data_IF_445733424552
#
_entry.id   IF_445733424552
#
_cell.length_a   1.000
_cell.length_b   1.000
_cell.length_c   1.000
_cell.angle_alpha   90.00
_cell.angle_beta   90.00
_cell.angle_gamma   90.00
#
_symmetry.space_group_name_H-M   'P 1'
#
loop_
_entity.id
_entity.type
_entity.pdbx_description
1 polymer ?
#
# COMPACT_ATOMS: atom_id res chain seq x y z
N UNK A 1 -15.62 -5.72 2.44
CA UNK A 1 -16.11 -5.98 0.83
C UNK A 1 -15.70 -5.93 -0.20
N UNK A 2 -15.93 -6.34 -1.36
CA UNK A 2 -15.08 -5.97 -2.66
C UNK A 2 -14.88 -4.27 -3.11
N UNK A 3 -13.12 -4.23 -3.29
CA UNK A 3 -13.19 -2.83 -3.58
C UNK A 3 -12.40 -2.92 -5.14
N UNK A 4 -13.66 -1.82 -5.70
CA UNK A 4 -12.83 -1.73 -7.56
C UNK A 4 -12.21 -0.28 -7.39
N UNK A 5 -10.99 -1.04 -8.79
CA UNK A 5 -9.44 -0.30 -9.00
C UNK A 5 -9.72 0.08 -9.97
N UNK A 6 -8.99 1.24 -10.72
CA UNK A 6 -8.48 1.63 -12.00
C UNK A 6 -7.47 0.66 -12.17
N UNK A 7 -6.95 0.77 -13.56
CA UNK A 7 -5.68 -0.36 -13.71
C UNK A 7 -4.39 0.64 -13.46
N UNK A 8 -4.84 2.53 -13.47
CA UNK A 8 -4.01 3.03 -12.89
C UNK A 8 -3.27 2.90 -11.53
N UNK A 9 -4.51 2.25 -10.86
CA UNK A 9 -4.40 2.54 -9.19
C UNK A 9 -3.94 1.21 -8.80
N UNK A 10 -4.43 -0.13 -9.62
CA UNK A 10 -3.98 -1.58 -9.37
C UNK A 10 -2.23 -1.50 -9.61
N UNK A 11 -2.02 -0.94 -10.96
CA UNK A 11 -0.52 -0.63 -11.33
C UNK A 11 0.80 0.11 -10.28
N UNK A 12 0.28 1.21 -9.22
CA UNK A 12 0.63 1.64 -8.10
C UNK A 12 0.39 1.05 -6.96
N UNK A 13 -0.48 0.77 -6.56
CA UNK A 13 -0.86 -0.13 -5.58
C UNK A 13 0.64 -1.99 -5.69
N UNK A 14 0.19 -2.30 -6.74
CA UNK A 14 1.26 -3.26 -7.42
C UNK A 14 2.69 -2.91 -7.02
N UNK A 15 2.95 -1.95 -7.62
CA UNK A 15 4.51 -1.00 -7.87
C UNK A 15 4.75 -1.66 -6.40
N UNK A 16 4.31 -0.74 -5.44
CA UNK A 16 4.14 -0.74 -4.13
C UNK A 16 4.64 -2.04 -3.11
N UNK A 17 3.24 -2.50 -3.48
CA UNK A 17 3.31 -4.05 -2.37
C UNK A 17 4.44 -4.66 -3.21
N UNK A 18 4.94 -4.72 -4.29
CA UNK A 18 6.38 -5.52 -4.59
C UNK A 18 7.54 -4.77 -3.93
N UNK A 19 7.88 -3.23 -4.19
CA UNK A 19 8.38 -2.84 -3.44
C UNK A 19 8.15 -3.36 -1.79
N UNK A 20 7.38 -3.24 -1.35
CA UNK A 20 7.40 -3.63 0.22
C UNK A 20 7.85 -5.11 0.58
N UNK A 21 7.15 -6.11 -0.46
CA UNK A 21 8.08 -7.22 -0.37
C UNK A 21 9.70 -7.84 -0.59
N UNK A 22 10.27 -6.80 -1.89
CA UNK A 22 11.49 -6.57 -2.21
C UNK A 22 12.23 -6.63 -1.01
N UNK A 23 12.01 -5.95 0.23
CA UNK A 23 12.65 -5.79 1.54
C UNK A 23 12.14 -6.72 2.60
N UNK A 24 11.13 -6.51 2.71
CA UNK A 24 10.16 -7.81 3.90
C UNK A 24 10.55 -8.66 3.81
N UNK A 25 10.74 -9.96 2.57
CA UNK A 25 11.12 -10.77 2.17
C UNK A 25 12.77 -11.54 3.07
N UNK A 26 13.48 -10.56 2.28
CA UNK A 26 14.90 -10.90 3.00
C UNK A 26 15.42 -10.55 4.61
N UNK A 27 14.41 -9.19 5.17
CA UNK A 27 14.80 -9.18 6.75
C UNK A 27 14.13 -9.87 7.20
N UNK A 28 12.85 -10.81 7.01
CA UNK A 28 12.36 -11.78 7.63
C UNK A 28 13.26 -12.90 7.34
N UNK A 29 14.12 -13.13 6.25
CA UNK A 29 14.50 -14.61 6.33
C UNK A 29 15.85 -14.36 6.76
N UNK A 30 16.73 -12.87 7.08
CA UNK A 30 17.77 -12.38 8.59
C UNK A 30 17.55 -12.48 9.84
N UNK A 31 16.15 -12.39 9.77
CA UNK A 31 15.46 -12.36 11.52
C UNK A 31 15.86 -14.01 11.53
N UNK A 32 15.15 -15.21 10.70
CA UNK A 32 15.74 -16.34 11.35
C UNK A 32 16.44 -17.01 11.52
N UNK A 33 17.57 -16.31 10.51
CA UNK A 33 18.90 -16.54 10.58
C UNK A 33 19.94 -15.97 11.79
N UNK A 34 19.10 -14.84 12.30
CA UNK A 34 19.67 -14.29 13.76
C UNK A 34 19.12 -15.47 15.16
N UNK A 35 18.00 -15.77 15.16
CA UNK A 35 17.22 -16.64 15.57
C UNK A 35 15.87 -16.08 16.92
N UNK A 36 15.87 -14.57 15.92
CA UNK A 36 14.81 -13.93 16.48
C UNK A 36 13.37 -14.45 15.77
N UNK A 37 12.89 -15.25 15.89
CA UNK A 37 11.96 -16.01 15.93
C UNK A 37 10.63 -15.09 16.46
N UNK A 38 10.59 -14.41 17.28
CA UNK A 38 9.22 -13.86 17.52
C UNK A 38 9.17 -12.64 16.04
N UNK A 39 10.26 -11.78 16.45
CA UNK A 39 10.13 -10.78 14.73
C UNK A 39 10.02 -11.56 13.46
N UNK A 40 10.66 -13.04 13.17
CA UNK A 40 10.34 -13.34 12.02
C UNK A 40 8.92 -13.63 11.70
N UNK A 41 7.90 -14.15 12.81
CA UNK A 41 6.79 -14.50 12.95
C UNK A 41 5.93 -13.21 12.66
N UNK A 42 6.33 -11.84 13.01
CA UNK A 42 5.78 -10.80 13.08
C UNK A 42 5.76 -10.45 11.22
N UNK A 43 6.86 -10.61 11.01
CA UNK A 43 7.37 -9.99 9.86
C UNK A 43 6.69 -11.19 8.51
N UNK A 44 6.23 -12.18 8.68
CA UNK A 44 6.10 -13.57 8.13
C UNK A 44 4.06 -13.24 8.02
N UNK A 45 3.88 -12.71 8.93
CA UNK A 45 2.26 -12.16 9.28
C UNK A 45 1.86 -10.90 8.01
N UNK A 46 3.17 -10.09 8.31
CA UNK A 46 2.70 -8.98 7.04
C UNK A 46 3.19 -9.10 5.85
N UNK A 47 4.27 -10.12 5.35
CA UNK A 47 4.19 -10.69 3.94
C UNK A 47 3.42 -11.14 3.71
N UNK A 48 2.47 -11.80 4.24
CA UNK A 48 1.27 -12.98 3.57
C UNK A 48 0.43 -12.06 3.40
N UNK A 49 0.07 -11.02 4.45
CA UNK A 49 -1.18 -10.12 3.51
C UNK A 49 -0.82 -9.26 2.57
N UNK A 50 0.38 -8.47 2.08
CA UNK A 50 0.86 -7.89 0.82
C UNK A 50 0.94 -9.47 -0.23
N UNK A 51 1.32 -10.38 0.05
CA UNK A 51 1.07 -11.60 -1.18
C UNK A 51 -0.12 -11.73 -1.40
N UNK A 52 -1.50 -12.22 -0.36
CA UNK A 52 -2.40 -12.17 -0.70
C UNK A 52 -3.03 -10.71 -1.36
N UNK A 53 -2.50 -9.42 -1.22
CA UNK A 53 -3.09 -8.27 -1.80
C UNK A 53 -2.60 -8.42 -3.24
N UNK A 54 -1.26 -8.88 -3.63
CA UNK A 54 -0.85 -9.18 -4.87
C UNK A 54 -1.26 -10.42 -5.74
N UNK A 55 -1.83 -10.82 -4.98
CA UNK A 55 -2.63 -12.25 -5.49
C UNK A 55 -4.17 -11.83 -6.04
N UNK A 56 -4.68 -10.85 -5.01
CA UNK A 56 -6.17 -10.36 -5.49
C UNK A 56 -5.45 -8.81 -7.04
N UNK A 57 -4.48 -8.03 -6.98
CA UNK A 57 -4.03 -7.32 -7.98
C UNK A 57 -3.40 -7.99 -9.46
N UNK A 58 -3.47 -9.62 -8.91
CA UNK A 58 -2.48 -10.39 -9.83
C UNK A 58 -1.01 -10.28 -10.07
N UNK A 59 -0.15 -11.88 -10.37
CA UNK A 59 1.13 -11.13 -10.81
C UNK A 59 1.78 -10.82 -11.72
N UNK A 60 1.17 -10.39 -12.73
CA UNK A 60 1.59 -9.97 -13.72
C UNK A 60 1.22 -8.74 -13.97
N UNK A 61 2.23 -7.74 -15.15
CA UNK A 61 1.98 -6.31 -15.16
C UNK A 61 0.86 -6.60 -16.41
N UNK A 62 -0.49 -6.02 -16.18
CA UNK A 62 -1.61 -6.34 -17.31
C UNK A 62 -1.47 -5.53 -18.59
N UNK A 63 -1.42 -6.31 -19.68
CA UNK A 63 -0.99 -5.59 -21.19
C UNK A 63 -2.02 -5.13 -21.41
N UNK A 64 -3.26 -5.58 -21.10
CA UNK A 64 -4.66 -4.65 -21.47
C UNK A 64 -5.64 -4.67 -20.82
N UNK A 65 -5.73 -3.49 -19.91
CA UNK A 65 -6.94 -3.66 -19.25
C UNK A 65 -8.17 -2.07 -19.57
N UNK A 66 -9.25 -2.64 -20.51
CA UNK A 66 -10.34 -1.73 -20.15
C UNK A 66 -11.46 -2.77 -18.99
N UNK A 67 -11.39 -3.23 -17.55
CA UNK A 67 -12.30 -3.45 -16.76
C UNK A 67 -11.85 -2.48 -15.16
N UNK A 68 -13.17 -2.84 -14.29
CA UNK A 68 -12.79 -2.68 -12.92
C UNK A 68 -12.15 -4.15 -12.14
N UNK A 69 -10.87 -3.92 -11.71
CA UNK A 69 -10.20 -4.87 -10.50
C UNK A 69 -11.20 -4.93 -9.31
N UNK A 70 -11.19 -6.21 -8.87
CA UNK A 70 -11.76 -6.07 -7.01
C UNK A 70 -10.80 -6.49 -6.30
N UNK A 71 -10.78 -6.23 -5.22
CA UNK A 71 -10.02 -6.71 -4.36
C UNK A 71 -10.69 -7.39 -3.43
N UNK A 72 -10.22 -8.24 -3.36
CA UNK A 72 -11.30 -9.66 -2.37
C UNK A 72 -10.64 -9.69 -1.14
N UNK A 73 -9.70 -9.12 -0.44
CA UNK A 73 -9.18 -9.00 0.51
C UNK A 73 -9.83 -8.50 1.71
N UNK A 74 -10.13 -9.67 2.80
CA UNK A 74 -10.95 -8.81 4.14
C UNK A 74 -10.35 -7.42 4.55
N UNK A 75 -11.47 -6.82 4.72
CA UNK A 75 -11.04 -5.36 5.07
C UNK A 75 -10.13 -5.17 5.99
N UNK A 76 -9.98 -5.93 7.34
CA UNK A 76 -8.85 -5.76 8.28
C UNK A 76 -7.48 -5.53 8.00
N UNK A 77 -7.50 -6.94 7.07
CA UNK A 77 -6.37 -7.32 6.56
C UNK A 77 -5.52 -6.48 5.37
N UNK A 78 -6.71 -6.11 4.51
CA UNK A 78 -6.45 -4.66 3.47
C UNK A 78 -6.35 -3.47 4.40
N UNK A 79 -7.06 -3.14 5.61
CA UNK A 79 -6.60 -2.09 6.62
C UNK A 79 -4.83 -1.76 6.87
N UNK A 80 -4.77 -2.84 7.21
CA UNK A 80 -3.46 -3.19 8.07
C UNK A 80 -2.12 -3.15 6.41
N UNK A 81 -2.51 -4.11 5.35
CA UNK A 81 -1.53 -3.24 4.05
C UNK A 81 -1.85 -2.13 3.85
N UNK A 82 -2.41 -1.81 3.26
CA UNK A 82 -2.69 0.18 3.37
C UNK A 82 -2.08 0.95 4.21
N UNK A 83 -1.94 0.54 5.10
CA UNK A 83 -1.67 1.36 5.46
C UNK A 83 -0.03 1.43 5.52
N UNK A 84 0.65 0.33 5.97
CA UNK A 84 2.11 0.11 5.44
C UNK A 84 2.45 0.62 4.69
N UNK A 85 1.91 0.47 3.38
CA UNK A 85 2.10 0.64 1.63
C UNK A 85 1.76 2.43 1.55
N UNK A 86 1.03 2.76 2.26
CA UNK A 86 0.29 4.35 2.05
C UNK A 86 1.56 5.04 2.69
N UNK A 87 1.99 5.04 4.09
CA UNK A 87 3.17 5.23 5.09
C UNK A 87 4.46 5.12 3.97
N UNK A 88 4.51 4.17 3.77
CA UNK A 88 5.77 3.91 2.84
C UNK A 88 5.66 4.65 1.65
N UNK A 89 4.99 4.86 0.47
CA UNK A 89 5.03 5.50 -0.35
C UNK A 89 5.04 6.99 0.01
N UNK A 90 4.39 7.40 1.44
CA UNK A 90 4.66 9.08 1.50
C UNK A 90 5.70 9.23 1.90
N UNK A 91 6.13 8.31 2.79
CA UNK A 91 8.07 8.35 3.02
C UNK A 91 8.91 8.73 1.51
N UNK A 92 8.71 7.91 1.03
CA UNK A 92 9.58 7.52 -0.37
C UNK A 92 9.12 9.20 -0.87
N UNK A 93 7.70 9.81 -1.18
CA UNK A 93 7.44 10.93 -1.71
C UNK A 93 8.00 11.84 -1.22
N UNK A 94 8.03 11.96 0.18
CA UNK A 94 8.79 13.21 0.79
C UNK A 94 10.06 13.47 0.35
N UNK A 95 10.70 12.19 0.78
CA UNK A 95 12.95 12.25 0.07
C UNK A 95 12.35 12.89 -1.47
N UNK A 96 12.11 12.46 -2.25
CA UNK A 96 11.55 12.87 -3.46
C UNK A 96 11.54 14.60 -3.53
N UNK A 97 10.42 14.80 -2.71
CA UNK A 97 10.17 16.32 -2.71
C UNK A 97 11.06 17.34 -1.89
N UNK A 98 11.96 16.51 -0.96
CA UNK A 98 13.12 17.52 -0.23
C UNK A 98 14.60 17.73 -0.88
N UNK A 99 14.34 16.35 -1.98
CA UNK A 99 15.82 16.45 -2.59
C UNK A 99 15.83 17.65 -3.54
N UNK A 100 16.69 18.07 -4.25
CA UNK A 100 17.11 18.90 -5.19
C UNK A 100 16.58 18.62 -6.38
N UNK A 101 15.25 19.52 -6.62
CA UNK A 101 14.73 19.16 -8.09
C UNK A 101 15.48 19.18 -9.38
N UNK A 102 16.59 20.32 -9.36
CA UNK A 102 17.01 20.12 -10.68
C UNK A 102 18.00 18.50 -10.97
N UNK A 103 18.20 17.74 -9.94
CA UNK A 103 18.75 16.40 -10.31
C UNK A 103 17.83 15.30 -10.33
N UNK A 104 17.09 15.50 -10.55
CA UNK A 104 15.97 14.31 -11.01
C UNK A 104 15.66 13.82 -12.09
N UNK A 105 15.84 12.67 -12.69
CA UNK A 105 15.60 11.91 -14.17
C UNK A 105 14.67 11.61 -14.11
N UNK A 106 14.33 11.60 -15.19
CA UNK A 106 13.01 11.12 -15.35
C UNK A 106 12.39 9.80 -14.62
N UNK A 107 12.91 8.90 -14.57
CA UNK A 107 12.44 7.54 -13.44
C UNK A 107 12.13 7.65 -12.13
N UNK A 108 13.08 8.83 -11.69
CA UNK A 108 12.52 8.98 -10.60
C UNK A 108 11.60 9.95 -10.16
N UNK A 109 11.46 10.84 -11.30
CA UNK A 109 9.68 11.71 -11.30
C UNK A 109 8.58 10.09 -11.43
N UNK A 110 8.84 9.32 -12.47
CA UNK A 110 7.93 8.46 -12.58
C UNK A 110 7.80 7.59 -11.62
N UNK A 111 9.31 7.12 -10.60
CA UNK A 111 8.49 6.52 -9.07
C UNK A 111 7.51 7.62 -8.01
N UNK A 112 8.65 8.96 -8.47
CA UNK A 112 7.59 10.17 -7.45
C UNK A 112 5.67 9.61 -7.58
N UNK A 113 5.76 9.74 -8.83
CA UNK A 113 4.43 9.51 -9.15
C UNK A 113 3.43 8.35 -8.57
N UNK A 114 4.01 7.55 -9.03
CA UNK A 114 3.62 6.26 -8.39
C UNK A 114 3.21 6.11 -7.20
N UNK A 115 4.61 6.44 -6.91
CA UNK A 115 4.25 6.65 -5.11
C UNK A 115 2.90 7.83 -4.33
N UNK A 116 2.96 8.90 -5.24
CA UNK A 116 1.78 9.40 -4.85
C UNK A 116 0.17 8.65 -5.24
N UNK A 117 0.42 8.42 -6.29
CA UNK A 117 -0.85 7.81 -6.75
C UNK A 117 -1.20 6.47 -5.73
N UNK A 118 -0.32 5.59 -5.02
CA UNK A 118 -0.41 4.43 -3.93
C UNK A 118 -0.64 5.45 -2.55
N UNK A 119 -0.22 6.75 -2.22
CA UNK A 119 -0.79 7.21 -1.37
C UNK A 119 -2.17 7.33 -1.65
N UNK A 120 -2.39 8.04 -2.91
CA UNK A 120 -3.79 8.45 -2.59
C UNK A 120 -5.01 7.49 -3.06
N UNK A 121 -4.71 6.23 -3.69
CA UNK A 121 -5.70 5.15 -3.29
C UNK A 121 -5.75 4.39 -1.64
N UNK A 122 -4.45 4.14 -1.37
CA UNK A 122 -4.92 3.51 0.52
C UNK A 122 -5.67 4.36 0.75
N UNK A 123 -5.45 6.09 1.08
CA UNK A 123 -5.87 7.09 1.86
C UNK A 123 -7.33 6.91 1.51
N UNK A 124 -8.20 6.88 -0.06
CA UNK A 124 -9.17 6.71 -0.24
C UNK A 124 -9.61 4.81 0.08
N UNK A 125 -9.48 4.37 0.10
CA UNK A 125 -9.61 3.32 0.62
C UNK A 125 -9.92 2.89 1.87
N UNK A 126 -9.31 3.38 2.86
CA UNK A 126 -9.11 3.32 4.15
C UNK A 126 -10.17 4.04 4.62
N UNK A 127 -10.30 5.41 4.33
CA UNK A 127 -11.58 6.13 4.02
C UNK A 127 -12.85 5.38 3.68
N UNK A 128 -13.13 4.62 3.51
CA UNK A 128 -13.97 3.92 2.86
C UNK A 128 -14.24 2.94 3.72
N UNK A 129 -13.36 2.10 4.03
CA UNK A 129 -13.12 1.34 5.13
C UNK A 129 -13.74 1.61 6.64
N UNK A 130 -12.98 2.37 6.93
CA UNK A 130 -13.42 3.48 8.24
C UNK A 130 -13.36 4.64 8.32
N UNK A 131 -14.71 4.83 7.78
CA UNK A 131 -15.52 5.85 8.19
C UNK A 131 -15.41 6.89 8.88
N UNK A 132 -14.96 7.86 8.63
CA UNK A 132 -14.77 8.97 9.61
C UNK A 132 -16.09 9.23 11.10
N UNK A 133 -15.86 8.72 12.19
CA UNK A 133 -16.84 8.47 13.50
C UNK A 133 -17.24 9.99 13.44
N UNK A 134 -18.35 10.47 12.74
CA UNK A 134 -19.63 11.72 12.64
C UNK A 134 -19.66 11.70 14.09
N UNK A 135 -19.25 12.52 15.01
CA UNK A 135 -19.41 13.08 15.95
C UNK A 135 -20.97 13.56 15.69
N UNK A 136 -21.77 13.22 16.56
CA UNK A 136 -23.10 13.29 16.39
C UNK A 136 -22.69 15.16 17.29
N UNK A 137 -23.06 16.12 16.49
CA UNK A 137 -22.97 17.66 16.69
C UNK A 137 -23.84 17.99 18.53
N UNK A 138 -23.63 18.29 19.09
CA UNK A 138 -24.06 18.68 20.40
C UNK A 138 -25.60 18.85 20.25
N UNK A 139 -26.16 18.01 21.07
CA UNK A 139 -27.66 18.30 21.22
C UNK A 139 -27.67 19.93 21.92
N UNK A 140 -28.50 20.61 21.31
CA UNK A 140 -28.06 21.88 21.80
C UNK A 140 -29.54 21.85 22.72
N UNK A 141 -29.04 22.83 23.22
CA UNK A 141 -29.88 23.39 24.75
C UNK A 141 -31.57 23.17 24.40
N UNK A 142 -32.52 22.77 25.47
CA UNK A 142 -33.50 22.99 25.25
C UNK A 142 -34.28 22.91 26.73
#
# INVERSE_FOLDING_TARGET
MPHTLTLRYRDALYAATVADLREGIPAMLLALNLGKFPFARVLRARNEAEMALLHDLGWEPYPDANGPFEVTLPDPQLLHVLHRIGRRSYEELTRYLEDDAAHHDPAERAAAERHKLATEICNRIIIQITPPLLTPAATEEA
#
